data_IF_076059903053
#
_entry.id   IF_076059903053
#
_cell.length_a   1.000
_cell.length_b   1.000
_cell.length_c   1.000
_cell.angle_alpha   90.00
_cell.angle_beta   90.00
_cell.angle_gamma   90.00
#
_symmetry.space_group_name_H-M   'P 1'
#
loop_
_entity.id
_entity.type
_entity.pdbx_description
1 polymer ?
#
# COMPACT_ATOMS: atom_id res chain seq x y z
N UNK A 1 17.07 2.58 -29.55
CA UNK A 1 16.57 2.11 -30.24
C UNK A 1 17.48 0.74 -30.09
N UNK A 2 17.63 -0.21 -29.50
CA UNK A 2 18.53 -1.45 -29.73
C UNK A 2 18.07 -2.33 -30.88
N UNK A 3 16.97 -1.81 -31.76
CA UNK A 3 16.52 -2.59 -32.58
C UNK A 3 15.47 -3.73 -32.42
N UNK A 4 14.18 -4.32 -32.91
CA UNK A 4 13.26 -5.39 -32.45
C UNK A 4 14.04 -6.63 -33.01
N UNK A 5 12.84 -7.22 -33.27
CA UNK A 5 11.32 -7.38 -33.06
C UNK A 5 11.22 -6.81 -31.17
N UNK A 6 10.18 -6.65 -30.87
CA UNK A 6 9.84 -6.10 -29.41
C UNK A 6 8.41 -6.78 -29.29
N UNK A 7 8.52 -7.99 -28.69
CA UNK A 7 7.05 -8.45 -27.80
C UNK A 7 6.42 -7.52 -27.29
N UNK A 8 5.03 -7.37 -27.36
CA UNK A 8 3.57 -7.10 -26.49
C UNK A 8 4.44 -7.52 -25.30
N UNK A 9 4.36 -6.57 -23.92
CA UNK A 9 4.20 -6.93 -22.73
C UNK A 9 3.39 -7.40 -22.05
N UNK A 10 3.31 -8.51 -21.39
CA UNK A 10 2.11 -9.54 -21.40
C UNK A 10 2.00 -9.79 -20.01
N UNK A 11 2.52 -9.00 -18.82
CA UNK A 11 3.01 -9.41 -17.89
C UNK A 11 2.36 -7.89 -17.08
N UNK A 12 2.59 -7.84 -15.46
CA UNK A 12 2.37 -7.03 -14.51
C UNK A 12 3.49 -6.31 -13.93
N UNK A 13 3.81 -4.73 -13.61
CA UNK A 13 5.09 -4.59 -13.46
C UNK A 13 5.77 -3.91 -14.51
N UNK A 14 7.04 -3.23 -13.93
CA UNK A 14 7.80 -2.10 -14.24
C UNK A 14 8.73 -3.76 -15.67
N UNK A 15 8.67 -2.26 -16.93
CA UNK A 15 9.35 -2.76 -18.28
C UNK A 15 10.45 -2.10 -18.60
N UNK A 16 12.00 -2.99 -19.03
CA UNK A 16 12.78 -1.86 -19.37
C UNK A 16 12.33 -1.42 -20.72
N UNK A 17 11.25 -1.45 -21.42
CA UNK A 17 11.17 -1.45 -22.70
C UNK A 17 10.46 -0.29 -22.35
N UNK A 18 11.22 1.01 -22.57
CA UNK A 18 10.50 2.89 -22.71
C UNK A 18 10.80 3.22 -23.71
N UNK A 19 10.47 4.64 -24.14
CA UNK A 19 10.73 5.25 -25.68
C UNK A 19 12.07 5.64 -25.82
N UNK A 20 12.35 5.88 -26.91
CA UNK A 20 13.89 6.42 -27.13
C UNK A 20 14.14 7.48 -27.44
N UNK A 21 13.99 8.71 -26.61
CA UNK A 21 14.26 10.12 -26.09
C UNK A 21 15.65 10.60 -27.13
N UNK A 22 16.42 9.65 -28.02
CA UNK A 22 17.51 9.67 -29.26
C UNK A 22 16.76 9.96 -30.45
N UNK A 23 15.59 9.80 -30.49
CA UNK A 23 14.71 10.24 -31.92
C UNK A 23 13.82 10.82 -31.60
N UNK A 24 14.21 11.73 -32.76
CA UNK A 24 13.06 12.78 -32.97
C UNK A 24 11.03 12.52 -33.04
N UNK A 25 11.20 11.09 -33.90
CA UNK A 25 9.60 10.21 -34.15
C UNK A 25 9.44 9.84 -32.94
N UNK A 26 10.00 9.63 -31.54
CA UNK A 26 9.37 10.17 -30.22
C UNK A 26 8.42 11.12 -29.86
N UNK A 27 9.32 11.99 -29.97
CA UNK A 27 8.63 13.26 -29.22
C UNK A 27 7.03 13.48 -30.55
N UNK A 28 7.16 13.38 -32.50
CA UNK A 28 6.27 13.40 -33.22
C UNK A 28 5.21 12.64 -32.98
N UNK A 29 5.56 11.46 -32.16
CA UNK A 29 4.07 10.82 -31.40
C UNK A 29 3.48 10.86 -30.34
N UNK A 30 4.46 11.52 -29.61
CA UNK A 30 4.08 11.93 -28.09
C UNK A 30 3.46 13.28 -28.13
N UNK A 31 3.87 14.39 -29.35
CA UNK A 31 3.46 15.11 -29.27
C UNK A 31 1.51 15.34 -30.34
N UNK A 32 1.64 14.06 -31.43
CA UNK A 32 0.52 13.87 -31.60
C UNK A 32 -1.16 13.22 -30.82
N UNK A 33 -0.38 12.33 -29.90
CA UNK A 33 -1.24 11.57 -28.89
C UNK A 33 -1.43 12.99 -28.21
N UNK A 34 -0.71 13.84 -27.72
CA UNK A 34 -1.53 14.94 -26.89
C UNK A 34 -1.87 16.33 -27.21
N UNK A 35 -1.73 16.02 -28.63
CA UNK A 35 -2.60 17.38 -29.53
C UNK A 35 -4.18 16.44 -29.40
N UNK A 36 -4.45 15.37 -29.26
CA UNK A 36 -5.90 14.61 -29.06
C UNK A 36 -6.30 14.58 -27.81
N UNK A 37 -5.44 14.73 -26.64
CA UNK A 37 -5.52 14.29 -25.42
C UNK A 37 -5.96 16.21 -25.49
N UNK A 38 -5.43 17.36 -25.53
CA UNK A 38 -5.46 18.05 -25.26
C UNK A 38 -7.15 18.80 -26.10
N UNK A 39 -7.47 17.87 -27.00
CA UNK A 39 -8.70 18.30 -28.03
C UNK A 39 -9.49 17.47 -27.05
N UNK A 40 -9.76 16.23 -26.33
CA UNK A 40 -10.60 15.59 -25.87
C UNK A 40 -10.97 16.48 -24.27
N UNK A 41 -10.23 16.66 -23.81
CA UNK A 41 -9.85 16.96 -22.09
C UNK A 41 -9.80 18.59 -22.09
N UNK A 42 -10.85 19.50 -21.29
CA UNK A 42 -10.62 20.70 -21.62
C UNK A 42 -9.86 20.95 -20.06
N UNK A 43 -9.29 20.24 -19.22
CA UNK A 43 -8.37 20.61 -17.99
C UNK A 43 -6.75 21.55 -18.67
N UNK A 44 -6.62 22.34 -17.71
CA UNK A 44 -5.53 23.36 -18.11
C UNK A 44 -4.52 22.60 -17.68
N UNK A 45 -4.68 21.28 -16.47
CA UNK A 45 -3.41 20.41 -16.65
C UNK A 45 -3.39 18.95 -17.09
N UNK A 46 -2.85 18.53 -17.36
CA UNK A 46 -2.19 17.59 -18.21
C UNK A 46 -1.09 16.14 -17.50
N UNK A 47 -1.45 15.32 -17.34
CA UNK A 47 -0.96 14.52 -15.81
C UNK A 47 0.19 13.39 -17.41
N UNK A 48 1.40 13.63 -17.14
CA UNK A 48 2.44 12.75 -18.25
C UNK A 48 3.03 11.69 -17.49
N UNK A 49 2.87 11.27 -16.61
CA UNK A 49 3.51 10.01 -16.26
C UNK A 49 4.43 10.79 -15.50
N UNK A 50 5.59 9.71 -16.05
CA UNK A 50 7.28 10.02 -15.06
C UNK A 50 7.52 9.21 -14.37
N UNK A 51 7.06 8.37 -14.05
CA UNK A 51 7.29 7.17 -12.74
C UNK A 51 7.66 6.00 -13.63
N UNK A 52 8.45 5.02 -12.72
CA UNK A 52 9.11 3.86 -12.89
C UNK A 52 9.55 3.31 -14.60
N UNK A 53 10.53 4.23 -14.83
CA UNK A 53 11.20 4.82 -15.92
C UNK A 53 12.39 4.10 -15.83
N UNK A 54 12.90 2.66 -16.17
CA UNK A 54 14.35 1.85 -16.63
C UNK A 54 15.48 2.24 -17.30
N UNK A 55 16.34 2.90 -16.96
CA UNK A 55 17.05 3.61 -17.71
C UNK A 55 18.31 2.58 -18.64
N UNK A 56 18.22 1.48 -18.10
CA UNK A 56 19.10 -0.09 -18.79
C UNK A 56 19.03 0.41 -20.24
N UNK A 57 18.11 0.43 -20.51
CA UNK A 57 18.12 0.33 -22.54
C UNK A 57 18.98 2.02 -23.31
N UNK A 58 18.44 2.87 -22.28
CA UNK A 58 18.83 4.34 -23.01
C UNK A 58 20.50 4.67 -22.44
N UNK A 59 20.69 3.64 -21.25
CA UNK A 59 22.85 3.60 -21.44
C UNK A 59 22.93 2.74 -21.84
N UNK A 60 22.32 2.06 -23.01
CA UNK A 60 23.05 0.56 -24.24
C UNK A 60 22.56 1.35 -25.59
N UNK A 61 21.55 2.43 -25.64
CA UNK A 61 21.10 2.81 -26.86
C UNK A 61 22.12 3.85 -27.13
N UNK A 62 22.62 4.21 -28.66
CA UNK A 62 23.82 4.76 -28.89
C UNK A 62 23.20 6.04 -29.54
N UNK A 63 21.75 6.08 -29.76
CA UNK A 63 20.48 7.13 -30.29
C UNK A 63 20.48 8.76 -28.86
N UNK A 64 20.61 7.26 -27.70
CA UNK A 64 19.86 8.35 -26.26
C UNK A 64 21.65 8.89 -26.06
N UNK A 65 22.81 7.54 -25.94
CA UNK A 65 23.96 8.09 -25.51
C UNK A 65 23.97 9.60 -26.58
N UNK A 66 24.10 9.73 -27.80
CA UNK A 66 24.47 10.81 -28.93
C UNK A 66 23.84 11.82 -28.65
N UNK A 67 22.36 11.59 -28.03
CA UNK A 67 21.57 12.84 -27.48
C UNK A 67 22.19 13.19 -26.17
N UNK A 68 22.26 12.33 -25.16
CA UNK A 68 23.30 12.90 -23.84
C UNK A 68 24.15 14.02 -23.89
N UNK A 69 25.19 13.70 -25.01
CA UNK A 69 26.38 14.20 -25.61
C UNK A 69 25.94 15.43 -25.98
N UNK A 70 25.27 15.15 -26.87
CA UNK A 70 24.92 16.42 -27.54
C UNK A 70 24.08 18.23 -26.74
N UNK A 71 23.67 17.67 -25.68
CA UNK A 71 22.96 18.23 -24.69
C UNK A 71 23.86 18.51 -23.33
N UNK A 72 25.00 17.86 -23.09
CA UNK A 72 25.83 18.18 -22.45
C UNK A 72 25.78 17.19 -21.18
N UNK A 73 24.42 16.41 -20.83
CA UNK A 73 24.23 15.76 -20.00
C UNK A 73 25.29 14.89 -18.87
N UNK A 74 24.88 14.77 -17.89
CA UNK A 74 26.31 14.16 -17.02
C UNK A 74 25.62 13.93 -15.29
N UNK A 75 26.66 12.87 -15.46
CA UNK A 75 26.51 12.83 -13.56
C UNK A 75 26.41 13.65 -12.82
N UNK A 76 25.36 14.28 -11.69
CA UNK A 76 25.26 15.24 -10.87
C UNK A 76 24.37 15.20 -9.67
N UNK A 77 24.13 15.63 -8.71
CA UNK A 77 23.86 15.55 -7.86
C UNK A 77 23.15 13.91 -7.30
N UNK A 78 23.56 12.81 -7.14
CA UNK A 78 23.32 11.52 -7.11
C UNK A 78 22.10 10.96 -8.31
N UNK A 79 22.28 11.74 -8.95
CA UNK A 79 21.64 11.05 -10.88
C UNK A 79 22.70 10.91 -12.13
N UNK A 80 22.44 9.87 -12.61
CA UNK A 80 23.40 9.59 -13.85
C UNK A 80 22.14 10.52 -14.85
N UNK A 81 23.21 10.78 -15.84
CA UNK A 81 22.93 11.33 -17.14
C UNK A 81 21.34 10.87 -17.62
N UNK A 82 21.47 9.35 -18.01
CA UNK A 82 19.80 9.11 -18.21
C UNK A 82 18.88 9.74 -17.44
N UNK A 83 19.19 10.30 -15.95
CA UNK A 83 17.84 10.91 -15.16
C UNK A 83 17.89 12.17 -15.87
N UNK A 84 18.66 13.26 -16.11
CA UNK A 84 18.83 14.06 -17.22
C UNK A 84 18.57 14.20 -18.09
N UNK A 85 17.75 12.86 -19.02
CA UNK A 85 18.04 12.59 -20.40
C UNK A 85 16.42 11.99 -20.59
N UNK A 86 15.44 12.10 -19.28
CA UNK A 86 14.41 11.96 -18.89
C UNK A 86 13.44 13.25 -18.54
N UNK A 87 14.34 14.24 -17.49
CA UNK A 87 14.11 15.88 -17.56
C UNK A 87 14.27 16.25 -18.78
N UNK A 88 15.23 15.71 -19.56
CA UNK A 88 14.86 16.61 -21.26
C UNK A 88 13.37 16.05 -21.68
N UNK A 89 12.98 14.94 -21.41
CA UNK A 89 11.51 14.93 -22.48
C UNK A 89 10.59 15.31 -21.69
N UNK A 90 10.87 15.32 -20.35
CA UNK A 90 9.57 16.15 -19.47
C UNK A 90 9.52 17.72 -19.84
N UNK A 91 10.40 18.10 -20.12
CA UNK A 91 10.77 20.01 -20.19
C UNK A 91 10.38 19.97 -21.71
N UNK A 92 10.66 19.17 -22.81
CA UNK A 92 10.40 19.59 -24.08
C UNK A 92 8.58 19.22 -24.02
N UNK A 93 8.50 18.54 -23.80
CA UNK A 93 6.67 18.04 -23.32
C UNK A 93 5.96 18.81 -22.77
N UNK A 94 6.40 19.85 -21.74
CA UNK A 94 6.16 20.72 -20.29
C UNK A 94 5.72 21.82 -21.76
N UNK A 95 7.19 22.49 -22.40
CA UNK A 95 6.97 23.47 -23.26
C UNK A 95 5.85 22.95 -24.51
N UNK A 96 5.77 21.88 -24.74
CA UNK A 96 4.69 21.81 -26.39
C UNK A 96 3.22 22.06 -25.58
N UNK A 97 3.43 21.55 -24.22
CA UNK A 97 1.76 21.49 -23.62
C UNK A 97 1.56 23.39 -23.54
N UNK A 98 2.65 23.55 -22.76
CA UNK A 98 2.43 25.21 -22.41
C UNK A 98 2.14 26.18 -23.83
N UNK A 99 2.86 25.94 -24.86
CA UNK A 99 2.00 26.41 -26.12
C UNK A 99 0.91 26.41 -26.62
N UNK A 100 0.19 25.44 -26.05
CA UNK A 100 -0.61 25.08 -25.78
C UNK A 100 -1.76 25.38 -24.51
N UNK A 101 -1.33 26.54 -23.75
CA UNK A 101 -2.05 26.65 -22.49
C UNK A 101 -2.31 25.68 -21.86
N UNK A 102 -1.51 24.57 -21.54
CA UNK A 102 -1.61 23.57 -21.07
C UNK A 102 -0.67 23.82 -19.80
N UNK A 103 -0.65 23.17 -18.47
CA UNK A 103 0.67 22.80 -17.41
C UNK A 103 0.81 21.05 -17.17
N UNK A 104 1.62 20.63 -17.12
CA UNK A 104 2.01 19.26 -16.70
C UNK A 104 2.40 19.09 -14.99
N UNK A 105 1.62 17.85 -14.53
CA UNK A 105 1.53 17.18 -13.60
C UNK A 105 2.42 16.01 -14.44
N UNK A 106 3.67 15.29 -12.93
CA UNK A 106 4.22 14.37 -13.15
C UNK A 106 4.61 13.70 -11.77
N UNK A 107 4.35 12.02 -11.62
CA UNK A 107 4.83 11.83 -10.61
C UNK A 107 6.31 12.41 -10.26
N UNK A 108 6.29 12.16 -8.70
CA UNK A 108 7.98 12.67 -8.32
C UNK A 108 9.07 12.19 -8.58
N UNK A 109 9.16 11.16 -9.54
CA UNK A 109 10.66 10.90 -9.82
C UNK A 109 10.97 11.83 -11.17
N UNK A 110 9.82 12.69 -11.47
CA UNK A 110 10.49 14.02 -12.37
C UNK A 110 11.59 15.12 -11.72
N UNK A 111 11.55 14.86 -10.31
CA UNK A 111 12.47 15.55 -9.79
C UNK A 111 13.79 14.93 -9.51
N UNK A 112 13.94 13.64 -10.52
CA UNK A 112 15.29 13.30 -9.89
C UNK A 112 15.64 13.60 -11.31
N UNK A 113 15.66 14.55 -12.64
CA UNK A 113 16.36 15.01 -13.27
C UNK A 113 15.98 17.00 -12.97
N UNK A 114 15.70 17.25 -13.88
CA UNK A 114 15.35 18.72 -14.37
C UNK A 114 13.62 18.65 -14.81
N UNK A 115 12.84 19.09 -13.54
CA UNK A 115 11.59 19.52 -14.05
C UNK A 115 11.47 20.61 -14.38
N UNK A 116 10.72 21.42 -15.48
CA UNK A 116 9.83 22.60 -15.87
C UNK A 116 9.67 23.26 -14.05
N UNK A 117 9.80 24.83 -14.37
CA UNK A 117 9.52 25.54 -12.75
C UNK A 117 8.16 25.01 -12.68
N UNK A 118 7.51 25.17 -13.41
CA UNK A 118 5.78 25.71 -13.22
C UNK A 118 5.39 24.02 -13.48
N UNK A 119 5.70 22.97 -13.49
CA UNK A 119 5.16 21.65 -13.23
C UNK A 119 4.79 21.61 -11.99
N UNK A 120 3.53 20.51 -11.82
CA UNK A 120 2.91 20.21 -10.58
C UNK A 120 3.48 18.67 -10.42
N UNK A 121 4.00 18.29 -9.45
CA UNK A 121 4.55 17.55 -8.56
C UNK A 121 3.43 16.62 -8.19
N UNK A 122 3.26 15.29 -8.50
CA UNK A 122 2.20 14.13 -7.49
C UNK A 122 3.49 13.34 -7.05
N UNK A 123 3.19 13.08 -4.91
CA UNK A 123 3.80 12.81 -4.22
C UNK A 123 3.14 11.67 -4.35
N UNK A 124 4.10 10.21 -4.65
CA UNK A 124 2.98 8.94 -4.53
C UNK A 124 4.20 7.70 -3.58
N UNK A 125 5.52 7.94 -4.27
CA UNK A 125 6.30 7.58 -2.61
C UNK A 125 6.55 7.59 -1.71
N UNK A 126 5.68 8.04 -1.12
CA UNK A 126 5.79 8.60 0.31
C UNK A 126 5.45 10.19 0.35
N UNK A 127 5.86 10.64 1.51
CA UNK A 127 5.81 12.72 1.38
C UNK A 127 6.99 13.32 1.20
N UNK A 128 7.98 12.63 0.98
CA UNK A 128 9.45 13.04 0.69
C UNK A 128 9.42 13.65 -0.19
N UNK A 129 8.86 13.28 -1.59
CA UNK A 129 8.71 13.87 -3.17
C UNK A 129 8.42 14.86 -3.03
N UNK A 130 7.02 15.03 -2.52
CA UNK A 130 6.09 16.45 -2.35
C UNK A 130 7.08 17.45 -1.32
N UNK A 131 7.30 17.12 0.07
CA UNK A 131 8.00 18.14 0.66
C UNK A 131 9.46 18.28 -0.18
N UNK A 132 9.72 18.03 -0.99
CA UNK A 132 11.10 18.03 -1.50
C UNK A 132 10.67 19.47 -2.60
N UNK A 133 9.68 18.91 -3.70
CA UNK A 133 8.92 19.66 -4.94
C UNK A 133 8.48 21.17 -4.03
N UNK A 134 8.02 21.27 -3.16
CA UNK A 134 7.69 21.98 -2.34
C UNK A 134 8.36 23.11 -1.56
N UNK A 135 9.99 22.72 -1.37
CA UNK A 135 11.19 23.42 -1.29
C UNK A 135 11.39 23.83 -2.06
N UNK A 136 11.25 23.15 -3.74
CA UNK A 136 11.54 23.98 -4.79
C UNK A 136 10.94 24.88 -5.46
N UNK A 137 10.08 24.88 -5.00
CA UNK A 137 8.82 26.07 -4.96
C UNK A 137 7.55 25.31 -6.31
N UNK A 138 7.42 24.14 -6.08
CA UNK A 138 6.78 23.21 -7.12
C UNK A 138 5.74 23.30 -6.47
N UNK A 139 4.19 23.69 -7.08
CA UNK A 139 3.12 22.97 -6.70
C UNK A 139 2.93 21.48 -6.56
N UNK A 140 2.15 20.93 -5.48
CA UNK A 140 2.07 19.62 -5.15
C UNK A 140 1.07 18.80 -4.79
N UNK A 141 0.59 17.84 -5.10
CA UNK A 141 -0.64 16.88 -4.89
C UNK A 141 -0.31 16.02 -4.33
N UNK A 142 -0.36 15.76 -2.95
CA UNK A 142 0.08 14.50 -2.02
C UNK A 142 -0.63 13.48 -2.18
N UNK A 143 -0.36 12.24 -2.58
CA UNK A 143 -0.98 10.92 -2.89
C UNK A 143 -0.18 9.99 -2.57
N UNK A 144 0.51 9.79 -1.26
CA UNK A 144 1.36 8.73 -0.61
C UNK A 144 1.07 7.61 -0.90
N UNK A 145 1.44 6.55 -1.26
CA UNK A 145 1.10 5.07 -1.47
C UNK A 145 0.28 4.27 0.21
N UNK A 146 1.48 5.01 0.93
CA UNK A 146 1.47 4.63 2.87
C UNK A 146 -0.21 5.40 3.29
N UNK A 147 -1.03 5.60 2.77
CA UNK A 147 -1.81 6.57 3.34
C UNK A 147 -3.02 6.51 2.14
N UNK A 148 -3.08 6.56 0.33
CA UNK A 148 -4.40 6.90 -0.11
C UNK A 148 -3.77 5.66 -1.43
N UNK A 149 -3.84 4.89 -1.08
CA UNK A 149 -3.17 4.12 -2.49
C UNK A 149 -4.89 2.66 -1.83
N UNK A 150 -5.96 3.33 -2.91
CA UNK A 150 -7.24 2.45 -2.38
C UNK A 150 -7.34 0.66 -2.71
N UNK A 151 -6.07 0.51 -3.51
CA UNK A 151 -6.18 -0.69 -4.17
C UNK A 151 -5.52 -1.40 -2.66
N UNK A 152 -4.82 -1.12 -1.82
CA UNK A 152 -4.35 -1.84 -0.85
C UNK A 152 -5.42 -2.51 -0.03
N UNK A 153 -5.13 -3.14 0.91
CA UNK A 153 -6.15 -4.10 1.86
C UNK A 153 -6.74 -2.71 2.83
N UNK A 154 -7.75 -3.05 3.50
CA UNK A 154 -8.42 -2.23 4.39
C UNK A 154 -7.84 -2.26 5.60
N UNK A 155 -7.19 -3.68 6.01
CA UNK A 155 -7.38 -4.48 7.28
C UNK A 155 -6.10 -5.06 7.17
N UNK A 156 -5.15 -5.50 8.25
CA UNK A 156 -4.40 -6.41 8.57
C UNK A 156 -4.22 -7.62 8.15
N UNK A 157 -5.64 -7.72 8.73
CA UNK A 157 -6.17 -9.29 8.31
C UNK A 157 -6.19 -9.24 6.81
N UNK A 158 -4.93 -9.85 6.29
CA UNK A 158 -5.08 -10.20 4.55
C UNK A 158 -6.20 -11.27 4.16
N UNK A 159 -6.18 -12.15 4.78
CA UNK A 159 -7.13 -13.27 5.11
C UNK A 159 -8.71 -13.22 4.74
N UNK A 160 -9.31 -11.97 5.60
CA UNK A 160 -10.41 -11.46 5.71
C UNK A 160 -11.05 -10.28 4.47
N UNK A 161 -9.77 -10.20 3.22
CA UNK A 161 -9.79 -9.25 2.65
C UNK A 161 -10.15 -9.82 0.96
N UNK A 162 -10.56 -9.17 0.12
CA UNK A 162 -10.61 -9.51 -0.86
C UNK A 162 -9.21 -9.64 -1.41
N UNK A 163 -8.96 -10.68 -2.22
CA UNK A 163 -7.55 -11.19 -3.56
C UNK A 163 -7.17 -9.33 -4.10
N UNK A 164 -6.24 -8.91 -3.69
CA UNK A 164 -5.56 -7.57 -3.79
C UNK A 164 -4.20 -7.42 -4.12
N UNK A 165 -3.33 -6.62 -4.64
CA UNK A 165 -1.77 -6.71 -4.50
C UNK A 165 -0.93 -6.62 -3.44
N UNK A 166 -1.85 -6.62 -1.94
CA UNK A 166 -0.69 -6.47 -0.58
C UNK A 166 -1.15 -4.83 -0.49
N UNK A 167 -0.01 -4.75 0.78
CA UNK A 167 0.23 -3.79 1.18
C UNK A 167 -1.46 -3.27 2.40
N UNK A 168 -1.31 -2.50 3.14
CA UNK A 168 -2.60 -2.18 3.99
C UNK A 168 -2.59 -0.88 4.44
N UNK A 169 -3.42 -0.16 3.99
CA UNK A 169 -4.30 1.56 4.37
C UNK A 169 -5.26 1.51 4.76
N UNK A 170 -5.52 1.23 6.17
CA UNK A 170 -7.19 1.62 7.43
C UNK A 170 -7.23 2.59 6.91
N UNK A 171 -8.55 2.64 7.35
CA UNK A 171 -9.04 4.27 7.45
C UNK A 171 -8.97 5.21 8.63
N UNK A 172 -8.65 4.68 9.30
CA UNK A 172 -7.74 5.39 10.41
C UNK A 172 -6.28 5.62 9.73
N UNK A 173 -5.76 5.16 9.17
CA UNK A 173 -4.39 5.68 8.58
C UNK A 173 -4.77 6.90 7.43
N UNK A 174 -5.54 6.76 6.36
CA UNK A 174 -5.66 7.78 5.85
C UNK A 174 -6.38 9.23 6.44
N UNK A 175 -6.99 9.07 7.86
CA UNK A 175 -7.73 10.08 8.37
C UNK A 175 -6.64 10.66 9.45
N UNK A 176 -5.46 10.06 8.95
CA UNK A 176 -4.12 10.64 10.23
C UNK A 176 -3.38 11.47 9.09
N UNK A 177 -3.59 11.52 7.86
CA UNK A 177 -2.28 11.95 7.24
C UNK A 177 -2.49 13.64 6.97
N UNK A 178 -1.76 14.16 7.41
CA UNK A 178 -1.67 16.03 7.73
C UNK A 178 -0.22 16.29 6.48
N UNK A 179 -1.07 16.76 5.03
CA UNK A 179 -0.48 17.28 3.54
C UNK A 179 0.65 18.00 4.33
N UNK A 180 0.35 19.42 5.24
CA UNK A 180 0.95 20.29 5.37
C UNK A 180 2.28 19.88 6.50
N UNK A 181 2.30 18.67 6.59
CA UNK A 181 3.56 18.28 8.02
C UNK A 181 5.36 18.68 7.29
N UNK A 182 6.16 19.05 8.18
CA UNK A 182 7.45 19.35 7.77
C UNK A 182 7.65 20.21 6.84
N UNK A 183 6.72 21.41 6.57
CA UNK A 183 6.57 22.33 5.83
C UNK A 183 6.49 23.86 6.29
N UNK A 184 7.16 25.03 6.17
CA UNK A 184 6.78 26.32 6.43
C UNK A 184 6.05 26.72 6.01
N UNK A 185 4.88 27.50 6.56
CA UNK A 185 3.70 28.39 5.92
C UNK A 185 3.80 28.60 4.41
N UNK A 186 5.19 29.15 3.99
CA UNK A 186 5.45 29.87 2.60
C UNK A 186 5.35 28.51 1.69
N UNK A 187 6.27 27.50 2.26
CA UNK A 187 6.26 26.02 1.59
C UNK A 187 4.70 25.25 1.30
N UNK A 188 4.20 25.39 2.32
CA UNK A 188 2.78 24.76 2.58
C UNK A 188 1.92 25.46 1.51
N UNK A 189 2.08 26.65 1.21
CA UNK A 189 1.03 27.46 -0.22
C UNK A 189 1.11 26.63 -1.50
N UNK A 190 1.89 26.09 -1.45
CA UNK A 190 2.55 25.20 -2.57
C UNK A 190 1.53 23.78 -2.91
N UNK A 191 1.37 23.34 -1.68
CA UNK A 191 0.49 22.14 -1.48
C UNK A 191 -1.23 22.46 -1.86
N UNK A 192 -1.37 22.15 -3.28
CA UNK A 192 -2.64 22.14 -3.73
C UNK A 192 -3.93 20.68 -3.33
N UNK A 193 -3.60 19.65 -2.51
CA UNK A 193 -4.43 19.35 -2.39
C UNK A 193 -3.81 17.86 -1.89
N UNK A 194 -4.65 16.43 -1.80
CA UNK A 194 -4.40 15.24 -1.92
C UNK A 194 -5.63 14.80 -2.58
N UNK A 195 -4.83 13.46 -3.03
CA UNK A 195 -5.55 12.63 -3.94
C UNK A 195 -5.15 10.73 -3.50
N UNK A 196 -6.66 10.14 -3.73
CA UNK A 196 -6.40 8.87 -3.53
C UNK A 196 -5.96 8.02 -5.05
N UNK A 197 -5.41 6.78 -4.78
CA UNK A 197 -5.28 6.48 -6.18
C UNK A 197 -6.03 5.05 -5.89
N UNK A 198 -6.27 4.60 -6.61
CA UNK A 198 -7.22 3.18 -7.15
C UNK A 198 -6.83 1.99 -8.62
N UNK A 199 -5.93 1.40 -8.41
CA UNK A 199 -5.47 0.77 -9.31
C UNK A 199 -6.02 -0.34 -9.53
N UNK A 200 -6.54 -0.87 -10.28
CA UNK A 200 -7.53 -2.36 -10.90
C UNK A 200 -6.78 -3.29 -11.32
N UNK A 201 -5.62 -3.40 -11.51
CA UNK A 201 -4.88 -4.56 -11.62
C UNK A 201 -5.60 -6.43 -11.17
N UNK A 202 -5.94 -5.93 -9.55
CA UNK A 202 -6.70 -7.13 -8.87
C UNK A 202 -7.74 -6.75 -8.74
N UNK A 203 -9.08 -5.74 -9.21
CA UNK A 203 -10.11 -5.36 -8.94
C UNK A 203 -10.84 -5.37 -10.27
N UNK A 204 -11.92 -6.85 -9.97
CA UNK A 204 -12.17 -7.65 -11.18
C UNK A 204 -13.61 -6.98 -11.42
N UNK A 205 -14.80 -6.42 -9.78
CA UNK A 205 -15.96 -6.40 -10.39
C UNK A 205 -16.05 -4.87 -9.74
N UNK A 206 -16.87 -4.66 -9.93
CA UNK A 206 -18.04 -2.99 -9.18
C UNK A 206 -18.07 -3.02 -7.79
N UNK A 207 -18.40 -4.31 -7.05
CA UNK A 207 -18.62 -4.11 -5.79
C UNK A 207 -17.16 -4.90 -5.08
N UNK A 208 -16.09 -5.14 -5.96
CA UNK A 208 -14.96 -5.03 -5.16
C UNK A 208 -14.51 -3.43 -5.27
N UNK A 209 -14.32 -2.93 -6.25
CA UNK A 209 -14.44 -1.18 -6.64
C UNK A 209 -14.74 -0.76 -5.44
N UNK A 210 -16.11 -0.42 -4.81
CA UNK A 210 -16.97 -0.36 -4.42
C UNK A 210 -16.94 -0.67 -2.69
N UNK A 211 -15.79 -1.54 -2.49
CA UNK A 211 -15.19 -2.20 -1.23
C UNK A 211 -14.29 -1.58 -0.94
N UNK A 212 -13.85 -1.73 -1.98
CA UNK A 212 -11.51 -0.95 -2.14
C UNK A 212 -11.88 0.39 -1.69
N UNK A 213 -12.89 1.20 -1.95
CA UNK A 213 -13.09 2.95 -2.01
C UNK A 213 -14.14 3.31 -0.75
N UNK A 214 -14.59 2.17 -0.27
CA UNK A 214 -15.40 2.59 1.00
C UNK A 214 -15.29 1.90 2.00
N UNK A 215 -14.92 2.39 2.81
CA UNK A 215 -15.57 4.04 3.58
C UNK A 215 -14.59 4.92 3.93
N UNK A 216 -12.85 4.79 3.11
CA UNK A 216 -11.47 5.26 3.46
C UNK A 216 -12.44 6.75 2.55
N UNK A 217 -12.57 6.90 1.10
CA UNK A 217 -13.01 8.04 0.86
C UNK A 217 -14.43 8.86 1.61
N UNK A 218 -14.75 8.60 2.63
CA UNK A 218 -15.37 9.55 3.68
C UNK A 218 -14.03 9.89 4.45
N UNK A 219 -12.84 9.40 4.69
CA UNK A 219 -11.90 9.66 5.86
C UNK A 219 -10.73 10.64 4.81
N UNK A 220 -10.95 10.32 3.57
CA UNK A 220 -10.15 11.26 2.66
C UNK A 220 -10.71 12.57 2.37
N UNK A 221 -11.88 12.57 2.25
CA UNK A 221 -13.02 13.91 2.38
C UNK A 221 -12.84 14.79 3.36
N UNK A 222 -12.49 14.27 5.17
CA UNK A 222 -11.93 14.54 6.07
C UNK A 222 -11.03 15.31 5.48
N UNK A 223 -9.84 14.82 5.58
CA UNK A 223 -8.36 15.56 4.92
C UNK A 223 -8.49 16.32 4.23
N UNK A 224 -9.23 16.34 2.93
CA UNK A 224 -9.37 17.37 1.86
C UNK A 224 -10.17 18.79 2.74
N UNK A 225 -11.23 18.56 3.31
CA UNK A 225 -12.23 19.48 3.53
C UNK A 225 -11.58 20.54 5.30
N UNK A 226 -11.29 19.29 5.65
CA UNK A 226 -10.76 19.88 7.50
C UNK A 226 -9.15 20.35 7.43
N UNK A 227 -8.74 21.61 8.37
CA UNK A 227 -7.31 21.83 8.60
C UNK A 227 -6.60 20.85 9.48
N UNK A 228 -5.69 20.07 9.38
CA UNK A 228 -4.96 19.28 10.07
C UNK A 228 -5.41 19.55 12.00
N UNK A 229 -5.15 20.77 12.18
CA UNK A 229 -5.14 20.80 13.76
C UNK A 229 -7.09 21.03 14.14
N UNK A 230 -7.70 20.60 13.29
CA UNK A 230 -9.34 20.83 13.58
C UNK A 230 -9.87 18.95 13.62
N UNK A 231 -8.90 18.21 13.15
CA UNK A 231 -9.21 16.84 12.51
C UNK A 231 -9.64 16.06 14.14
N UNK A 232 -10.44 15.29 14.27
CA UNK A 232 -10.16 14.48 15.59
C UNK A 232 -11.09 13.65 15.21
N UNK A 233 -10.13 11.84 15.27
CA UNK A 233 -10.15 10.85 15.05
C UNK A 233 -11.24 10.71 15.95
N UNK A 234 -11.90 10.64 17.04
CA UNK A 234 -12.72 9.92 17.97
C UNK A 234 -13.97 10.57 17.67
N UNK A 235 -13.83 11.48 16.99
CA UNK A 235 -15.51 12.75 16.65
C UNK A 235 -15.99 11.78 15.30
N UNK A 236 -14.94 11.61 14.23
CA UNK A 236 -15.16 11.11 12.92
C UNK A 236 -15.94 9.83 13.36
N UNK A 237 -14.83 8.72 14.16
CA UNK A 237 -15.28 7.53 14.30
C UNK A 237 -16.47 7.07 14.86
N UNK A 238 -17.23 7.92 16.12
CA UNK A 238 -18.09 7.58 17.02
C UNK A 238 -19.02 8.05 16.17
N UNK A 239 -18.86 9.36 15.26
CA UNK A 239 -19.99 10.31 14.68
C UNK A 239 -20.32 9.44 13.22
N UNK A 240 -19.79 8.30 12.77
CA UNK A 240 -19.62 7.73 11.46
C UNK A 240 -21.01 7.50 11.42
N UNK A 241 -21.89 7.67 10.62
CA UNK A 241 -22.83 7.25 9.98
C UNK A 241 -23.44 6.88 8.53
N UNK A 242 -22.05 6.74 7.41
CA UNK A 242 -22.27 6.75 6.39
C UNK A 242 -22.71 5.44 5.56
N UNK A 243 -22.41 4.48 6.60
CA UNK A 243 -22.42 2.84 6.72
C UNK A 243 -24.03 2.70 6.38
N UNK A 244 -25.09 3.42 7.18
CA UNK A 244 -26.53 3.65 6.75
C UNK A 244 -26.93 4.20 5.35
N UNK A 245 -26.52 4.93 5.01
CA UNK A 245 -26.45 5.75 3.36
C UNK A 245 -25.84 4.77 2.54
N UNK A 246 -24.48 3.99 2.65
CA UNK A 246 -24.14 3.00 1.76
C UNK A 246 -24.94 1.50 1.28
N UNK A 247 -25.36 1.49 2.77
CA UNK A 247 -26.69 0.04 2.79
C UNK A 247 -28.15 0.22 2.21
N UNK A 248 -27.80 1.69 2.66
CA UNK A 248 -29.43 2.01 1.78
C UNK A 248 -29.43 2.15 0.24
N UNK A 249 -28.47 2.73 -0.13
CA UNK A 249 -28.09 2.52 -1.64
C UNK A 249 -27.10 1.48 -2.33
N UNK A 250 -27.18 0.28 -1.15
CA UNK A 250 -26.84 -0.87 -2.63
C UNK A 250 -25.22 -1.17 -2.54
N UNK A 251 -24.78 -0.10 -1.86
CA UNK A 251 -23.38 -0.10 -2.19
C UNK A 251 -22.27 -1.39 -1.03
N UNK A 252 -21.30 -1.97 -1.83
CA UNK A 252 -20.51 -2.89 -0.95
C UNK A 252 -19.75 -2.08 -0.62
N UNK A 253 -18.84 -2.12 1.23
CA UNK A 253 -18.44 -1.35 1.28
C UNK A 253 -17.54 -2.11 2.70
N UNK A 254 -16.02 -1.79 3.22
CA UNK A 254 -15.70 -2.70 4.19
C UNK A 254 -16.02 -2.09 5.90
N UNK A 255 -16.37 -3.13 6.37
CA UNK A 255 -17.09 -2.51 8.36
C UNK A 255 -16.06 -2.48 8.75
N UNK A 256 -14.24 -2.65 8.49
CA UNK A 256 -13.83 -2.61 9.67
C UNK A 256 -13.50 -1.86 10.50
N UNK A 257 -14.02 -0.19 10.15
CA UNK A 257 -14.27 0.75 11.16
C UNK A 257 -15.36 0.31 12.56
N UNK A 258 -16.33 -0.84 12.05
CA UNK A 258 -17.07 -1.10 12.97
C UNK A 258 -16.51 -2.62 13.75
N UNK A 259 -15.69 -3.14 12.62
CA UNK A 259 -14.67 -4.48 13.17
C UNK A 259 -13.97 -4.51 14.27
N UNK A 260 -13.92 -6.03 14.74
CA UNK A 260 -13.30 -6.12 15.38
C UNK A 260 -11.36 -6.06 15.14
N UNK A 261 -10.64 -5.71 15.39
CA UNK A 261 -9.43 -6.11 14.89
C UNK A 261 -8.77 -7.41 16.34
N UNK A 262 -8.12 -8.01 15.34
CA UNK A 262 -7.50 -8.76 16.49
C UNK A 262 -6.16 -9.13 16.53
N UNK A 263 -5.06 -9.17 16.94
CA UNK A 263 -3.76 -9.49 16.83
C UNK A 263 -3.29 -10.47 18.00
N UNK A 264 -2.47 -11.38 17.73
CA UNK A 264 -1.85 -12.35 18.35
C UNK A 264 -0.57 -12.17 18.17
N UNK A 265 0.10 -13.20 19.74
CA UNK A 265 1.40 -12.94 19.79
C UNK A 265 1.63 -13.97 20.31
N UNK A 266 3.05 -15.11 20.13
CA UNK A 266 3.29 -16.68 20.66
C UNK A 266 3.84 -16.26 22.35
N UNK A 267 3.62 -16.96 23.51
CA UNK A 267 3.83 -16.66 24.62
C UNK A 267 4.92 -17.69 25.46
N UNK A 268 5.75 -17.70 24.88
CA UNK A 268 7.14 -19.06 24.64
C UNK A 268 6.75 -19.87 25.96
N UNK A 269 7.14 -18.84 27.49
CA UNK A 269 7.01 -18.90 28.80
C UNK A 269 5.71 -19.71 29.16
N UNK A 270 4.48 -19.54 27.98
CA UNK A 270 3.40 -20.38 28.84
C UNK A 270 3.18 -21.90 27.53
N UNK A 271 3.96 -21.43 26.48
CA UNK A 271 3.62 -22.76 25.38
C UNK A 271 2.48 -22.27 24.65
N UNK A 272 1.73 -21.00 24.77
CA UNK A 272 0.45 -20.73 24.36
C UNK A 272 0.65 -19.59 23.35
N UNK A 273 -0.79 -19.44 22.81
CA UNK A 273 -0.95 -17.82 21.97
C UNK A 273 -1.79 -16.92 22.47
N UNK A 274 -1.14 -15.76 22.58
CA UNK A 274 -2.16 -14.85 22.79
C UNK A 274 -3.11 -13.82 22.33
N UNK A 275 -4.63 -14.26 22.28
CA UNK A 275 -5.23 -13.33 20.97
C UNK A 275 -5.71 -12.30 21.81
N UNK A 276 -5.26 -11.08 21.44
CA UNK A 276 -5.90 -9.71 21.43
C UNK A 276 -6.72 -8.52 20.83
N UNK A 277 -7.84 -8.81 21.38
CA UNK A 277 -9.06 -7.66 20.24
C UNK A 277 -9.13 -5.97 20.90
N UNK A 278 -9.08 -5.73 19.47
CA UNK A 278 -9.98 -4.04 19.93
C UNK A 278 -11.19 -3.93 19.30
N UNK A 279 -12.05 -3.45 19.31
CA UNK A 279 -13.25 -2.63 18.32
C UNK A 279 -13.83 -1.31 18.94
N UNK A 280 -14.34 -0.85 17.93
CA UNK A 280 -14.89 0.56 17.86
C UNK A 280 -15.79 0.66 19.00
N UNK A 281 -15.42 2.15 20.05
CA UNK A 281 -16.19 2.28 20.80
C UNK A 281 -16.24 1.54 21.92
N UNK A 282 -17.27 1.57 23.08
CA UNK A 282 -17.29 0.22 24.07
C UNK A 282 -17.88 -0.71 24.19
N UNK A 283 -18.47 -1.41 22.80
CA UNK A 283 -19.40 -2.59 22.61
C UNK A 283 -18.81 -3.55 22.76
N UNK A 284 -19.30 -4.55 23.32
CA UNK A 284 -18.59 -5.79 24.34
C UNK A 284 -18.49 -6.34 23.14
N UNK A 285 -17.15 -7.11 23.46
CA UNK A 285 -17.06 -8.32 22.66
C UNK A 285 -17.25 -9.86 23.43
N UNK A 286 -17.82 -10.77 22.55
CA UNK A 286 -18.20 -11.81 23.28
C UNK A 286 -17.52 -12.59 22.66
N UNK A 287 -16.68 -13.87 23.36
CA UNK A 287 -16.02 -14.98 22.14
C UNK A 287 -16.33 -15.88 22.69
N UNK A 288 -16.00 -17.07 21.86
CA UNK A 288 -15.97 -18.53 21.76
C UNK A 288 -14.59 -19.06 21.32
N UNK A 289 -14.20 -20.48 21.42
CA UNK A 289 -12.43 -20.86 21.48
C UNK A 289 -13.37 -22.19 20.85
N UNK A 290 -14.65 -22.92 20.47
CA UNK A 290 -15.24 -23.99 20.09
C UNK A 290 -15.52 -23.69 18.64
N UNK A 291 -15.45 -22.34 17.82
CA UNK A 291 -16.23 -22.12 16.72
C UNK A 291 -17.55 -22.22 16.64
N UNK A 292 -18.06 -22.25 17.89
CA UNK A 292 -19.42 -21.66 17.64
C UNK A 292 -19.73 -20.32 17.78
N UNK A 293 -21.04 -19.74 16.83
CA UNK A 293 -21.08 -18.23 17.14
C UNK A 293 -21.31 -17.17 18.82
N UNK A 294 -20.60 -16.80 18.61
CA UNK A 294 -20.54 -15.81 20.21
C UNK A 294 -22.16 -15.25 20.09
N UNK A 295 -22.89 -15.62 21.77
CA UNK A 295 -23.71 -14.27 22.36
C UNK A 295 -23.34 -13.80 23.43
N UNK A 296 -24.73 -13.11 24.19
CA UNK A 296 -24.63 -12.31 24.66
C UNK A 296 -23.97 -13.22 26.45
N UNK A 297 -24.34 -14.58 25.83
CA UNK A 297 -24.06 -15.25 27.01
C UNK A 297 -22.46 -15.87 26.67
N UNK A 298 -22.14 -15.56 26.02
CA UNK A 298 -20.97 -16.50 25.44
C UNK A 298 -19.83 -15.52 26.59
N UNK A 299 -18.45 -16.00 27.20
CA UNK A 299 -17.72 -15.36 27.36
C UNK A 299 -17.44 -13.64 26.50
N UNK A 300 -17.52 -12.93 28.09
CA UNK A 300 -16.87 -11.59 27.90
C UNK A 300 -15.51 -11.20 27.46
N UNK A 301 -15.08 -10.57 26.63
CA UNK A 301 -13.41 -10.12 26.49
C UNK A 301 -13.29 -9.18 27.56
N UNK A 302 -12.40 -9.03 28.55
CA UNK A 302 -11.93 -8.00 29.16
C UNK A 302 -10.56 -7.56 28.97
N UNK A 303 -9.62 -8.41 28.76
CA UNK A 303 -8.20 -8.95 28.19
C UNK A 303 -7.84 -9.80 27.47
N UNK A 304 -6.48 -9.91 27.25
CA UNK A 304 -5.58 -11.03 26.70
C UNK A 304 -6.46 -12.32 27.00
N UNK A 305 -6.97 -13.41 25.77
CA UNK A 305 -7.11 -14.67 25.70
C UNK A 305 -6.37 -15.42 25.40
N UNK A 306 -5.72 -16.38 26.24
CA UNK A 306 -5.05 -16.94 26.08
C UNK A 306 -5.21 -18.49 25.80
N UNK A 307 -4.85 -19.40 24.58
CA UNK A 307 -5.08 -19.67 23.59
C UNK A 307 -3.75 -21.66 23.78
N UNK A 308 -3.86 -22.14 24.64
CA UNK A 308 -2.91 -23.19 24.57
C UNK A 308 -3.06 -24.89 24.16
N UNK A 309 -4.56 -24.79 23.37
CA UNK A 309 -4.23 -25.71 22.45
C UNK A 309 -4.94 -25.55 21.08
N UNK A 310 -5.08 -26.25 20.27
CA UNK A 310 -6.15 -26.02 18.38
C UNK A 310 -7.46 -25.42 19.44
N UNK A 311 -7.66 -24.62 18.79
CA UNK A 311 -9.08 -23.41 18.62
C UNK A 311 -9.48 -23.28 17.36
N UNK A 312 -11.01 -22.99 17.15
CA UNK A 312 -11.69 -21.90 16.33
C UNK A 312 -11.91 -21.02 17.10
N UNK A 313 -11.08 -19.82 17.91
CA UNK A 313 -11.60 -18.72 17.74
C UNK A 313 -12.54 -17.91 17.33
N UNK A 314 -13.75 -17.61 17.92
CA UNK A 314 -14.53 -16.61 17.29
C UNK A 314 -15.01 -15.56 17.83
N UNK A 315 -15.07 -14.27 17.22
CA UNK A 315 -15.72 -12.73 18.28
C UNK A 315 -16.28 -12.09 17.95
N UNK A 316 -17.29 -11.79 18.75
CA UNK A 316 -18.44 -10.84 18.11
C UNK A 316 -18.43 -9.72 19.30
N UNK A 317 -18.60 -8.51 18.80
CA UNK A 317 -18.91 -7.28 19.32
C UNK A 317 -20.69 -7.27 18.80
N UNK A 318 -21.27 -6.51 20.23
CA UNK A 318 -22.32 -6.39 20.34
C UNK A 318 -23.08 -4.97 20.72
N UNK A 319 -23.56 -4.64 19.34
CA UNK A 319 -23.76 -3.19 19.28
C UNK A 319 -25.56 -2.70 19.59
N UNK A 320 -25.43 -1.90 20.12
CA UNK A 320 -26.98 -1.48 19.89
C UNK A 320 -27.69 -0.80 19.07
N UNK A 321 -28.41 -0.85 18.00
CA UNK A 321 -29.15 -0.32 17.06
C UNK A 321 -28.10 -0.35 16.17
N UNK A 322 -27.00 -1.27 15.50
CA UNK A 322 -25.66 -1.22 14.52
C UNK A 322 -25.83 -3.20 14.09
N UNK A 323 -24.96 -2.58 13.43
CA UNK A 323 -24.65 -4.33 12.75
C UNK A 323 -23.42 -4.67 14.00
N UNK A 324 -23.33 -6.39 13.98
CA UNK A 324 -22.33 -6.43 15.16
C UNK A 324 -21.27 -7.01 14.14
N UNK A 325 -20.64 -6.65 14.25
CA UNK A 325 -19.08 -7.21 14.09
C UNK A 325 -18.73 -8.84 14.70
N UNK A 326 -17.97 -9.14 13.86
CA UNK A 326 -17.67 -10.45 13.94
C UNK A 326 -15.95 -10.73 13.79
N UNK A 327 -15.55 -11.55 14.34
CA UNK A 327 -13.74 -11.78 13.69
C UNK A 327 -13.82 -13.45 13.75
N UNK A 328 -12.86 -14.31 13.26
CA UNK A 328 -12.43 -15.37 13.24
C UNK A 328 -11.20 -15.69 13.31
N UNK A 329 -10.84 -16.59 13.99
CA UNK A 329 -9.26 -17.31 13.83
C UNK A 329 -9.08 -18.95 14.13
N UNK A 330 -8.48 -19.64 13.19
CA UNK A 330 -8.40 -21.21 13.60
C UNK A 330 -6.74 -21.08 14.24
N UNK A 331 -6.75 -21.86 14.99
CA UNK A 331 -5.03 -22.15 15.76
C UNK A 331 -5.37 -23.57 15.78
N UNK A 332 -4.03 -24.24 14.94
CA UNK A 332 -4.08 -25.77 15.21
C UNK A 332 -2.55 -25.60 16.02
N UNK A 333 -2.79 -26.51 16.90
CA UNK A 333 -1.71 -26.71 17.98
C UNK A 333 -0.97 -28.06 17.62
N UNK A 334 0.41 -27.98 16.95
CA UNK A 334 1.39 -29.07 17.39
C UNK A 334 2.57 -28.77 18.24
N UNK A 335 3.42 -29.44 18.60
CA UNK A 335 4.38 -29.64 19.99
C UNK A 335 5.60 -28.54 19.99
N UNK A 336 5.17 -27.91 18.59
CA UNK A 336 6.24 -26.74 18.55
C UNK A 336 5.53 -25.68 18.69
N UNK A 337 4.23 -25.77 18.66
CA UNK A 337 3.32 -24.83 18.68
C UNK A 337 3.74 -24.07 20.28
N UNK A 338 4.03 -22.30 20.22
CA UNK A 338 3.84 -21.83 21.38
C UNK A 338 5.73 -22.00 21.77
N UNK A 339 6.55 -22.81 21.25
CA UNK A 339 7.72 -22.90 21.69
C UNK A 339 8.78 -22.01 21.24
N UNK A 340 10.16 -22.18 21.88
CA UNK A 340 10.83 -20.09 21.81
C UNK A 340 11.67 -21.03 20.22
N UNK A 341 11.44 -19.66 19.49
CA UNK A 341 12.41 -20.48 18.28
C UNK A 341 13.33 -19.19 17.29
N UNK A 342 14.43 -19.49 17.57
CA UNK A 342 14.97 -18.18 16.75
C UNK A 342 15.25 -18.48 15.34
N UNK A 343 15.65 -17.41 14.64
CA UNK A 343 16.04 -18.05 13.16
C UNK A 343 17.58 -17.58 13.40
N UNK A 344 18.70 -18.49 12.95
CA UNK A 344 19.54 -18.88 12.48
C UNK A 344 20.52 -18.02 11.36
N UNK A 345 19.77 -17.99 9.95
CA UNK A 345 19.53 -17.25 9.05
C UNK A 345 18.69 -15.59 8.80
N UNK A 346 18.90 -14.63 8.35
CA UNK A 346 18.10 -13.58 7.88
C UNK A 346 17.37 -13.68 6.76
N UNK A 347 15.91 -13.24 7.34
CA UNK A 347 14.70 -13.35 6.23
C UNK A 347 15.40 -11.94 5.37
N UNK A 348 14.61 -12.19 4.34
CA UNK A 348 14.66 -10.64 3.01
C UNK A 348 14.19 -9.85 4.20
N UNK A 349 14.58 -7.97 4.58
CA UNK A 349 13.88 -7.31 5.08
C UNK A 349 12.31 -7.04 4.93
N UNK A 350 11.61 -7.04 3.63
CA UNK A 350 10.45 -7.12 3.14
C UNK A 350 9.24 -8.16 3.68
N UNK A 351 9.83 -9.07 4.38
CA UNK A 351 9.28 -10.25 4.72
C UNK A 351 9.87 -11.37 5.83
N UNK A 352 10.09 -9.88 6.87
CA UNK A 352 10.13 -10.53 8.26
C UNK A 352 9.72 -10.55 9.17
N UNK A 353 8.44 -9.77 9.19
CA UNK A 353 7.09 -10.01 9.70
C UNK A 353 7.17 -10.02 10.74
N UNK A 354 6.67 -10.60 11.79
CA UNK A 354 6.97 -11.49 13.22
C UNK A 354 8.07 -12.40 13.09
N UNK A 355 8.90 -12.75 12.70
CA UNK A 355 9.93 -13.11 12.75
C UNK A 355 9.85 -14.78 12.81
N UNK A 356 10.67 -15.27 13.69
CA UNK A 356 10.66 -16.72 14.19
C UNK A 356 9.63 -17.28 15.09
N UNK A 357 8.70 -16.71 15.40
CA UNK A 357 7.16 -16.41 15.89
C UNK A 357 6.49 -17.22 14.70
N UNK A 358 6.42 -16.74 13.33
CA UNK A 358 5.66 -17.11 12.69
C UNK A 358 5.59 -18.92 12.10
N UNK A 359 6.92 -19.37 12.92
CA UNK A 359 6.84 -20.91 12.39
C UNK A 359 6.35 -21.55 13.73
N UNK A 360 6.04 -21.02 14.79
CA UNK A 360 5.31 -21.62 16.28
C UNK A 360 4.22 -21.18 16.35
N UNK A 361 3.08 -20.63 15.55
CA UNK A 361 2.13 -20.00 16.14
C UNK A 361 0.66 -20.66 16.00
N UNK A 362 0.82 -21.53 15.46
CA UNK A 362 -0.43 -22.82 14.78
C UNK A 362 -1.46 -21.91 14.37
N UNK A 363 -1.04 -20.98 13.37
CA UNK A 363 -1.80 -20.24 12.78
C UNK A 363 -1.11 -20.32 10.74
N UNK A 364 -2.12 -21.24 10.01
CA UNK A 364 -2.34 -21.54 8.46
C UNK A 364 -2.73 -20.28 8.07
N UNK A 365 -2.10 -19.79 7.06
CA UNK A 365 -2.57 -18.48 6.53
C UNK A 365 -3.20 -18.85 5.49
N UNK A 366 -3.59 -18.09 4.52
CA UNK A 366 -4.09 -18.52 2.99
C UNK A 366 -2.51 -18.32 2.41
N UNK A 367 -2.13 -18.99 1.17
CA UNK A 367 -1.11 -18.89 0.41
C UNK A 367 -0.90 -17.63 -0.41
N UNK A 368 -0.42 -16.45 0.34
CA UNK A 368 -0.94 -14.84 -0.19
C UNK A 368 0.78 -14.69 0.33
N UNK A 369 1.67 -14.10 0.20
CA UNK A 369 3.01 -13.66 0.37
C UNK A 369 2.55 -12.16 1.01
N UNK A 370 1.73 -11.63 1.16
CA UNK A 370 1.85 -10.65 1.66
C UNK A 370 0.44 -10.41 2.56
N UNK A 371 0.70 -11.38 2.93
CA UNK A 371 -0.26 -11.57 4.20
C UNK A 371 -0.04 -10.83 5.29
N UNK A 372 1.43 -10.49 5.48
CA UNK A 372 2.66 -10.83 6.53
C UNK A 372 2.65 -12.12 7.61
N UNK A 373 2.03 -13.22 6.94
CA UNK A 373 2.20 -14.85 7.79
C UNK A 373 3.17 -15.51 7.30
N UNK A 374 4.02 -15.05 6.29
CA UNK A 374 4.87 -15.62 5.56
C UNK A 374 6.65 -15.09 6.34
N UNK A 375 7.55 -15.72 5.84
CA UNK A 375 8.50 -15.57 6.38
C UNK A 375 9.55 -15.88 4.71
N UNK A 376 10.10 -14.50 4.23
CA UNK A 376 10.19 -14.57 2.49
C UNK A 376 12.25 -14.67 2.74
N UNK A 377 12.97 -15.67 2.11
CA UNK A 377 14.22 -15.60 2.15
C UNK A 377 14.97 -15.44 0.47
N UNK A 378 15.95 -14.74 -0.01
CA UNK A 378 16.26 -14.79 -1.61
C UNK A 378 17.98 -14.95 -1.37
N UNK A 379 18.17 -16.10 -1.85
CA UNK A 379 19.45 -16.21 -1.89
C UNK A 379 20.31 -17.17 -0.64
N UNK A 380 19.21 -17.32 0.54
CA UNK A 380 19.77 -17.40 2.00
C UNK A 380 18.52 -18.81 2.21
N UNK A 381 19.27 -19.92 2.76
CA UNK A 381 18.30 -20.86 3.52
C UNK A 381 17.60 -20.42 4.54
N UNK A 382 16.22 -21.16 4.99
CA UNK A 382 15.85 -20.78 6.15
C UNK A 382 16.88 -21.90 7.22
N UNK A 383 17.03 -21.40 8.19
CA UNK A 383 17.81 -22.23 9.00
C UNK A 383 16.87 -21.44 10.54
N UNK A 384 16.13 -22.50 11.14
CA UNK A 384 15.64 -22.24 12.31
C UNK A 384 16.23 -23.08 13.64
N UNK A 385 16.03 -22.81 14.67
CA UNK A 385 16.06 -23.63 16.11
C UNK A 385 15.00 -23.32 16.90
N UNK A 386 13.88 -24.35 17.24
CA UNK A 386 13.00 -24.79 17.90
C UNK A 386 13.41 -25.34 19.34
N UNK A 387 13.39 -24.56 20.51
CA UNK A 387 13.08 -24.96 21.99
C UNK A 387 12.31 -26.29 22.08
N UNK A 388 12.23 -27.40 22.29
CA UNK A 388 10.98 -27.90 22.68
C UNK A 388 11.02 -28.22 24.12
N UNK A 389 12.01 -27.44 24.83
CA UNK A 389 12.64 -27.64 26.01
C UNK A 389 12.40 -29.38 26.55
N UNK A 390 12.94 -29.62 26.28
CA UNK A 390 13.30 -31.43 26.68
C UNK A 390 13.45 -32.26 25.04
N UNK A 391 13.95 -33.39 25.44
CA UNK A 391 14.04 -34.91 24.68
C UNK A 391 11.90 -34.87 24.60
N UNK A 392 11.25 -34.94 22.64
CA UNK A 392 10.26 -35.24 22.24
C UNK A 392 10.75 -36.23 21.42
N UNK A 393 9.42 -36.83 21.30
CA UNK A 393 9.36 -37.83 20.37
C UNK A 393 8.15 -37.07 19.49
N UNK A 394 8.27 -37.38 18.40
CA UNK A 394 7.56 -36.65 17.11
C UNK A 394 7.99 -37.72 15.84
N UNK A 395 6.55 -37.49 15.56
CA UNK A 395 6.50 -38.63 13.97
C UNK A 395 6.76 -37.84 12.49
N UNK A 396 6.65 -36.86 12.76
CA UNK A 396 6.84 -35.84 10.95
C UNK A 396 7.04 -34.61 11.77
N UNK A 397 7.57 -33.80 10.74
CA UNK A 397 7.78 -32.38 10.76
C UNK A 397 7.44 -31.79 9.73
N UNK A 398 6.50 -30.64 9.80
CA UNK A 398 5.66 -29.92 8.72
C UNK A 398 5.88 -29.00 8.69
N UNK A 399 6.55 -28.41 7.35
CA UNK A 399 7.19 -27.15 6.92
C UNK A 399 6.08 -26.49 5.92
N UNK A 400 4.89 -25.31 5.96
CA UNK A 400 4.43 -24.70 5.08
C UNK A 400 5.37 -23.87 4.63
N UNK A 401 5.45 -24.28 2.83
CA UNK A 401 6.01 -23.15 1.61
C UNK A 401 5.07 -23.04 0.84
N UNK A 402 5.25 -21.59 0.03
CA UNK A 402 4.70 -20.61 -1.08
C UNK A 402 5.68 -21.28 -2.12
N UNK A 403 4.95 -22.24 -2.96
CA UNK A 403 5.51 -22.12 -4.64
C UNK A 403 5.19 -20.85 -5.09
N UNK A 404 6.21 -20.41 -5.63
CA UNK A 404 5.90 -19.46 -7.06
C UNK A 404 5.63 -20.33 -8.33
#
# INVERSE_FOLDING_TARGET
DLGGPYEVWGRWGVADDVLCPGQEKTFEFLENVLDEVVGLFPSELIHIGGDECPKVRWEKCPRCQARIRQLGLRDKDGYTAEHYLQGYVTDRIGKYLAERGRRIIGWDEILEGQAPSDAIVMSWRGSAGGIKAAKLGHDVIMTPNSHFYFDYYQSPDADAEPFGIGGCVTIDKVYSFDPMADLTPGQQAHILGVQANLWTEYIASDDHLEYMLLPRLAALSEVQWCQPGVKDWVRFRDGFRMDRIYSQMGYVFAKHIFGIKGSYAVDPQKGAVVMILTTQGDAPIHYTLDGSEPTAASPRYTGPVEIGKSARFRATALREGGENASYSREFAFSKSTGRPAVLNTKPNDSYTFEGASLLVDGYHSRPVFTSGAWLGYLDEPLDVTIDMGGEQSYSSVELETLAE
#
